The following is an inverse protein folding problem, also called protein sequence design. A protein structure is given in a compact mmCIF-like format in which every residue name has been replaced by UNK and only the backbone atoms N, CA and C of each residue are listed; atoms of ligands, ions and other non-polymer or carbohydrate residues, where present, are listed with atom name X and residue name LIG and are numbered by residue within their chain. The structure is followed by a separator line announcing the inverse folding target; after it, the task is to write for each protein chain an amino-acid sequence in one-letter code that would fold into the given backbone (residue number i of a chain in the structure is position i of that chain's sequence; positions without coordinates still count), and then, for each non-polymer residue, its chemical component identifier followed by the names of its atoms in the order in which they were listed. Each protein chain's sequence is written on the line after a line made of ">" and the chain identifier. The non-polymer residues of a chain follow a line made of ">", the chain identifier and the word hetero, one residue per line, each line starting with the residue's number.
data_IF_560396723697
#
_entry.id   IF_560396723697
#
_cell.length_a   1.000
_cell.length_b   1.000
_cell.length_c   1.000
_cell.angle_alpha   90.00
_cell.angle_beta   90.00
_cell.angle_gamma   90.00
#
_symmetry.space_group_name_H-M   'P 1'
#
loop_
_entity.id
_entity.type
_entity.pdbx_description
1 polymer ?
#
# COMPACT_ATOMS: atom_id res chain seq x y z
N UNK A 1 6.56 5.82 -10.11
CA UNK A 1 7.04 5.54 -9.24
C UNK A 1 6.48 4.21 -8.41
N UNK A 2 5.51 3.84 -8.82
CA UNK A 2 5.29 2.82 -8.27
C UNK A 2 5.83 1.60 -8.78
N UNK A 3 6.65 1.87 -9.99
CA UNK A 3 7.47 0.96 -9.97
C UNK A 3 8.82 0.27 -9.25
N UNK A 4 9.26 1.99 -9.65
CA UNK A 4 9.96 2.20 -8.22
C UNK A 4 10.28 1.44 -6.47
N UNK A 5 8.47 1.35 -6.27
CA UNK A 5 8.23 0.87 -4.85
C UNK A 5 8.13 -0.63 -5.06
N UNK A 6 7.67 -0.94 -6.20
CA UNK A 6 7.09 -2.75 -6.38
C UNK A 6 8.83 -3.10 -6.73
N UNK A 7 9.89 -2.51 -6.90
CA UNK A 7 11.52 -2.93 -7.44
C UNK A 7 12.24 -2.56 -6.31
N UNK A 8 11.58 -2.13 -5.35
CA UNK A 8 12.17 -2.35 -3.43
C UNK A 8 11.66 -2.86 -2.92
N UNK A 9 10.67 -3.98 -3.55
CA UNK A 9 10.11 -4.85 -2.67
C UNK A 9 9.66 -4.74 -1.42
N UNK A 10 8.63 -3.61 -1.80
CA UNK A 10 7.31 -2.84 -0.43
C UNK A 10 6.65 -4.08 -0.71
N UNK A 11 6.19 -4.82 0.44
CA UNK A 11 5.28 -5.70 1.07
C UNK A 11 4.05 -5.06 1.47
N UNK A 12 3.97 -3.44 0.98
CA UNK A 12 2.19 -3.30 1.58
C UNK A 12 2.66 -1.94 1.33
N UNK A 13 1.06 -1.54 0.42
CA UNK A 13 1.34 0.17 0.25
C UNK A 13 -0.50 0.84 0.23
N UNK A 14 -0.19 1.40 1.14
CA UNK A 14 -1.58 1.85 1.61
C UNK A 14 -1.75 3.75 0.84
N UNK A 15 -2.85 3.83 0.30
CA UNK A 15 -3.36 5.50 -0.89
C UNK A 15 -4.00 5.73 -0.08
N UNK A 16 -3.67 7.14 0.38
CA UNK A 16 -5.04 8.14 1.15
C UNK A 16 -5.08 9.60 0.76
N UNK A 17 -6.51 9.64 0.31
CA UNK A 17 -7.46 10.87 0.02
C UNK A 17 -7.89 10.70 -1.32
N UNK A 18 -8.35 11.86 -2.01
CA UNK A 18 -9.46 11.79 -3.40
C UNK A 18 -8.55 10.71 -4.57
N UNK A 19 -7.61 10.69 -5.02
CA UNK A 19 -7.04 9.89 -6.30
C UNK A 19 -6.23 8.29 -5.43
N UNK A 20 -6.88 8.28 -4.36
CA UNK A 20 -5.98 6.71 -3.58
C UNK A 20 -6.70 5.69 -4.46
N UNK A 21 -7.60 5.65 -4.61
CA UNK A 21 -8.11 4.22 -6.24
C UNK A 21 -7.38 4.10 -7.26
N UNK A 22 -7.31 5.44 -7.75
CA UNK A 22 -6.39 5.48 -9.06
C UNK A 22 -4.90 5.13 -8.71
N UNK A 23 -4.19 5.20 -7.46
CA UNK A 23 -3.16 4.82 -7.63
C UNK A 23 -2.99 3.48 -6.80
N UNK A 24 -4.21 3.03 -6.40
CA UNK A 24 -4.06 1.66 -5.98
C UNK A 24 -4.25 1.21 -7.12
N UNK A 25 -5.12 1.44 -7.97
CA UNK A 25 -4.99 0.36 -9.41
C UNK A 25 -3.76 0.12 -10.27
N UNK A 26 -3.00 1.26 -9.87
CA UNK A 26 -1.63 1.53 -10.54
C UNK A 26 -0.71 0.63 -10.28
N UNK A 27 -0.65 0.20 -8.85
CA UNK A 27 0.04 -0.52 -8.26
C UNK A 27 -0.62 -1.66 -8.37
N UNK A 28 -1.89 -2.06 -8.77
CA UNK A 28 -2.57 -3.66 -8.86
C UNK A 28 -1.76 -4.04 -10.77
N UNK A 29 -2.01 -3.15 -11.39
CA UNK A 29 -2.31 -3.38 -13.08
C UNK A 29 -0.15 -3.82 -12.88
N UNK A 30 0.57 -3.19 -12.27
CA UNK A 30 1.71 -3.22 -12.29
C UNK A 30 1.98 -4.81 -11.72
N UNK A 31 1.54 -4.80 -10.22
CA UNK A 31 1.91 -6.11 -9.88
C UNK A 31 1.37 -7.61 -11.00
N UNK A 32 0.07 -7.19 -11.23
CA UNK A 32 -0.33 -8.19 -12.09
C UNK A 32 0.48 -8.21 -13.30
N UNK A 33 1.23 -7.46 -14.11
CA UNK A 33 2.25 -7.68 -15.32
C UNK A 33 3.45 -7.91 -14.85
N UNK A 34 3.75 -7.89 -14.03
CA UNK A 34 4.88 -8.44 -13.22
C UNK A 34 5.06 -10.09 -12.94
N UNK A 35 3.67 -10.72 -12.17
CA UNK A 35 3.59 -12.26 -12.33
C UNK A 35 3.37 -12.40 -13.61
N UNK A 36 2.55 -12.28 -14.48
CA UNK A 36 2.39 -12.67 -15.79
C UNK A 36 3.85 -12.50 -16.58
N UNK A 37 4.85 -11.75 -16.22
CA UNK A 37 6.00 -11.55 -17.10
C UNK A 37 6.93 -12.70 -16.61
N UNK A 38 6.64 -12.54 -14.83
CA UNK A 38 7.81 -14.00 -14.40
C UNK A 38 6.94 -15.17 -14.26
N UNK A 39 5.82 -15.64 -14.88
CA UNK A 39 5.27 -17.27 -14.92
C UNK A 39 4.64 -17.17 -16.30
N UNK A 40 4.39 -16.64 -17.42
CA UNK A 40 3.70 -16.69 -18.34
C UNK A 40 2.62 -16.34 -18.21
N UNK A 41 1.62 -16.80 -17.40
CA UNK A 41 0.28 -16.39 -17.35
C UNK A 41 -0.33 -16.54 -15.90
N UNK A 42 -1.40 -15.81 -15.84
CA UNK A 42 -2.05 -16.12 -14.25
C UNK A 42 -2.79 -17.33 -14.15
N UNK A 43 -3.06 -18.21 -13.18
CA UNK A 43 -4.02 -19.35 -13.51
C UNK A 43 -4.50 -19.43 -12.31
N UNK A 44 -4.10 -18.81 -10.47
CA UNK A 44 -4.66 -19.02 -9.58
C UNK A 44 -4.08 -17.66 -8.95
N UNK A 45 -4.89 -17.41 -7.61
CA UNK A 45 -4.54 -16.54 -6.62
C UNK A 45 -3.60 -16.74 -5.91
N UNK A 46 -3.23 -17.75 -6.02
CA UNK A 46 -1.64 -18.02 -4.78
C UNK A 46 -0.51 -17.95 -6.29
N UNK A 47 -0.79 -17.62 -7.24
CA UNK A 47 0.20 -16.87 -7.84
C UNK A 47 1.00 -15.38 -7.69
N UNK A 48 -0.18 -14.60 -6.37
CA UNK A 48 0.26 -13.31 -5.60
C UNK A 48 0.87 -13.74 -4.27
N UNK A 49 0.66 -14.56 -3.69
CA UNK A 49 1.51 -15.39 -2.52
C UNK A 49 2.47 -14.07 -2.24
N UNK A 50 3.11 -13.83 -2.94
CA UNK A 50 4.78 -13.10 -2.80
C UNK A 50 4.46 -11.50 -3.33
N UNK A 51 3.01 -11.26 -3.94
CA UNK A 51 3.69 -9.98 -4.45
C UNK A 51 2.52 -9.32 -3.45
N UNK A 52 3.15 -7.27 -3.42
CA UNK A 52 2.84 -6.48 -2.52
C UNK A 52 1.28 -6.47 -2.10
N UNK A 53 0.69 -6.54 -0.82
CA UNK A 53 -0.72 -6.11 -0.63
C UNK A 53 -0.86 -4.47 -1.04
N UNK A 54 -2.05 -4.21 -1.85
CA UNK A 54 -2.48 -2.67 -2.01
C UNK A 54 -4.05 -2.37 -1.14
N UNK A 55 -4.43 -1.14 -0.68
CA UNK A 55 -5.57 -0.87 0.26
C UNK A 55 -5.44 0.99 -0.37
N UNK A 56 -6.45 1.30 0.06
CA UNK A 56 -7.29 2.57 -0.60
C UNK A 56 -7.83 3.10 0.93
N UNK A 57 -7.85 4.56 1.25
CA UNK A 57 -9.22 5.12 1.94
C UNK A 57 -9.10 6.37 1.75
N UNK A 58 -10.29 7.13 1.32
CA UNK A 58 -10.37 8.27 1.26
C UNK A 58 -10.22 9.34 2.35
N UNK A 59 -10.28 8.74 3.12
CA UNK A 59 -10.55 9.63 5.02
C UNK A 59 -8.42 8.93 5.34
N UNK A 60 -8.20 10.65 5.49
CA UNK A 60 -7.20 10.56 6.09
C UNK A 60 -6.77 9.74 7.29
N UNK A 61 -7.36 9.57 8.63
CA UNK A 61 -7.46 9.30 9.82
C UNK A 61 -7.54 7.80 9.83
N UNK A 62 -8.80 7.18 8.70
CA UNK A 62 -8.90 5.81 8.55
C UNK A 62 -7.77 5.25 7.75
N UNK A 63 -6.81 6.13 7.25
CA UNK A 63 -6.03 5.19 5.98
C UNK A 63 -5.30 5.27 7.31
N UNK A 64 -4.80 6.33 7.67
CA UNK A 64 -3.84 6.23 8.72
C UNK A 64 -3.61 5.26 10.31
N UNK A 65 -5.00 5.07 10.63
CA UNK A 65 -5.12 4.06 11.22
C UNK A 65 -4.96 2.63 10.61
N UNK A 66 -5.67 2.50 9.59
CA UNK A 66 -5.74 1.34 8.97
C UNK A 66 -4.09 0.47 8.47
N UNK A 67 -2.97 1.69 7.96
CA UNK A 67 -2.39 1.51 8.02
C UNK A 67 -1.06 1.19 9.20
N UNK A 68 -1.56 1.67 10.53
CA UNK A 68 -0.30 1.41 11.28
C UNK A 68 -1.28 -0.22 12.74
N UNK A 69 -2.54 -0.09 12.54
CA UNK A 69 -2.90 -0.61 12.88
C UNK A 69 -3.55 -2.15 12.69
N UNK A 70 -4.03 -2.12 11.08
CA UNK A 70 -4.76 -3.43 11.09
C UNK A 70 -4.35 -3.74 9.70
N UNK A 71 -3.00 -3.50 8.96
CA UNK A 71 -2.41 -4.29 8.35
C UNK A 71 -1.59 -5.67 8.84
N UNK A 72 -2.19 -6.09 7.35
CA UNK A 72 -1.82 -7.97 7.41
C UNK A 72 -1.57 -8.01 6.02
N UNK A 73 -0.33 -9.33 6.24
CA UNK A 73 0.15 -10.05 4.98
C UNK A 73 -0.12 -11.62 5.47
N UNK A 74 -0.40 -12.57 4.72
CA UNK A 74 -0.61 -13.77 5.16
C UNK A 74 0.73 -14.60 4.83
N UNK A 75 1.78 -14.31 4.05
CA UNK A 75 3.07 -14.66 3.67
C UNK A 75 3.91 -14.36 4.49
N UNK A 76 4.07 -13.08 4.83
CA UNK A 76 5.24 -12.37 4.85
C UNK A 76 5.49 -11.15 5.88
N UNK A 77 6.32 -11.09 6.86
CA UNK A 77 6.41 -10.06 8.03
C UNK A 77 6.95 -8.67 7.18
N UNK A 78 5.27 -8.00 7.78
CA UNK A 78 5.41 -6.16 7.57
C UNK A 78 6.03 -5.26 8.42
N UNK A 79 7.61 -5.25 7.35
CA UNK A 79 8.29 -4.46 7.99
C UNK A 79 8.49 -3.09 7.70
N UNK A 80 7.69 -2.60 7.04
CA UNK A 80 7.19 -1.66 6.51
C UNK A 80 6.36 -1.22 5.28
N UNK A 81 5.47 0.28 5.73
CA UNK A 81 4.47 0.41 5.46
C UNK A 81 4.19 1.67 4.48
N UNK A 82 4.15 1.58 3.17
CA UNK A 82 4.33 2.92 2.41
C UNK A 82 2.66 3.56 2.61
N UNK A 83 3.01 4.82 3.28
CA UNK A 83 1.72 5.51 2.94
C UNK A 83 1.87 6.57 1.70
N UNK A 84 0.69 7.30 0.62
CA UNK A 84 0.83 7.98 -0.31
C UNK A 84 -0.18 8.68 0.13
N UNK A 85 0.04 10.00 0.72
CA UNK A 85 -1.10 10.89 1.03
C UNK A 85 -1.23 11.72 -0.65
N UNK A 86 -2.87 11.76 -0.93
CA UNK A 86 -2.97 12.39 -1.68
C UNK A 86 -4.04 13.66 -1.58
N UNK A 87 -3.94 13.75 -0.65
CA UNK A 87 -4.86 14.64 -0.11
C UNK A 87 -4.34 15.83 -0.39
N UNK A 88 -5.38 17.34 -0.61
CA UNK A 88 -4.93 18.42 -1.09
C UNK A 88 -4.20 19.50 -0.45
N UNK A 89 -4.54 19.25 1.29
CA UNK A 89 -3.63 19.78 2.59
C UNK A 89 -2.77 18.53 2.93
N UNK A 90 -1.37 19.26 2.40
CA UNK A 90 -0.68 17.97 2.92
C UNK A 90 -0.56 17.71 4.57
N UNK A 91 -0.86 16.17 5.08
CA UNK A 91 -1.12 16.36 6.08
C UNK A 91 0.28 15.80 7.27
N UNK A 92 1.01 16.54 6.51
CA UNK A 92 2.48 16.52 7.79
C UNK A 92 2.35 16.49 9.21
N UNK A 93 1.38 17.49 9.64
CA UNK A 93 1.62 18.37 11.24
C UNK A 93 0.28 16.36 11.06
N UNK A 94 -0.56 16.50 11.22
CA UNK A 94 -1.76 15.20 11.46
C UNK A 94 -0.74 13.81 11.78
N UNK A 95 0.34 13.62 10.58
CA UNK A 95 1.11 12.46 10.46
C UNK A 95 1.89 12.67 12.03
N UNK A 96 2.20 13.82 12.14
CA UNK A 96 3.06 14.22 13.29
C UNK A 96 2.33 13.15 15.04
N UNK A 97 1.09 14.34 14.72
CA UNK A 97 0.20 14.50 16.13
C UNK A 97 -0.56 12.84 16.31
N UNK A 98 -0.41 11.96 15.57
CA UNK A 98 -0.78 10.50 15.16
C UNK A 98 0.30 9.41 15.88
N UNK A 99 1.33 9.68 15.07
CA UNK A 99 2.32 9.10 15.42
C UNK A 99 2.82 9.06 16.83
N UNK A 100 2.49 10.37 17.37
CA UNK A 100 2.77 10.83 18.83
C UNK A 100 1.73 10.03 19.91
N UNK A 101 0.75 9.72 19.22
CA UNK A 101 -0.75 8.48 20.05
C UNK A 101 -0.46 7.44 19.68
N UNK A 102 0.47 6.63 18.85
CA UNK A 102 0.94 5.53 18.81
C UNK A 102 1.96 5.09 19.51
N UNK A 103 2.61 5.92 20.53
CA UNK A 103 4.08 5.25 21.54
C UNK A 103 2.97 4.50 22.83
N UNK A 104 3.40 3.19 22.52
CA UNK A 104 3.13 2.04 23.60
C UNK A 104 4.31 1.69 24.28
#
# INVERSE_FOLDING_TARGET
>A
MAEKCLEKNVCYVCAIGQQCELIHDIFDELIVKREIAKRGNITSLDDFENSAMTTWHNEFEEGFWFATSAVFHEYTEIKEVICLDMTEEGKRQDLFDLTGKLKT
#
